data_IF_170070298713
#
_entry.id   IF_170070298713
#
_cell.length_a   1.000
_cell.length_b   1.000
_cell.length_c   1.000
_cell.angle_alpha   90.00
_cell.angle_beta   90.00
_cell.angle_gamma   90.00
#
_symmetry.space_group_name_H-M   'P 1'
#
loop_
_entity.id
_entity.type
_entity.pdbx_description
1 polymer ?
#
# COMPACT_ATOMS: atom_id res chain seq x y z
N UNK A 1 -14.23 16.51 -16.63
CA UNK A 1 -13.37 16.38 -17.18
C UNK A 1 -13.79 16.56 -18.88
N UNK A 2 -13.38 17.43 -19.64
CA UNK A 2 -14.58 17.95 -20.93
C UNK A 2 -14.11 17.19 -22.01
N UNK A 3 -15.19 16.27 -22.64
CA UNK A 3 -14.79 15.83 -23.63
C UNK A 3 -14.42 16.22 -25.12
N UNK A 4 -13.98 17.56 -25.30
CA UNK A 4 -13.33 18.29 -26.46
C UNK A 4 -11.64 17.77 -25.88
N UNK A 5 -11.42 18.18 -24.66
CA UNK A 5 -10.21 18.01 -24.19
C UNK A 5 -9.53 16.84 -24.33
N UNK A 6 -10.31 15.88 -24.10
CA UNK A 6 -10.17 14.33 -23.18
C UNK A 6 -9.78 14.03 -24.94
N UNK A 7 -10.52 14.09 -26.25
CA UNK A 7 -10.36 14.05 -27.40
C UNK A 7 -8.84 14.57 -28.29
N UNK A 8 -8.69 15.74 -27.58
CA UNK A 8 -7.45 16.50 -28.11
C UNK A 8 -6.02 15.83 -27.71
N UNK A 9 -6.63 15.70 -26.16
CA UNK A 9 -5.01 14.67 -25.66
C UNK A 9 -5.18 13.21 -26.20
N UNK A 10 -6.08 12.31 -26.69
CA UNK A 10 -6.06 11.25 -26.96
C UNK A 10 -5.50 11.33 -28.70
N UNK A 11 -5.60 12.26 -29.63
CA UNK A 11 -4.94 12.49 -31.06
C UNK A 11 -3.39 13.08 -30.18
N UNK A 12 -2.83 14.07 -29.26
CA UNK A 12 -1.70 13.92 -29.12
C UNK A 12 -1.10 12.80 -28.57
N UNK A 13 -1.32 11.78 -28.09
CA UNK A 13 -0.62 10.42 -28.02
C UNK A 13 -0.96 9.22 -29.30
N UNK A 14 -1.33 9.83 -30.22
CA UNK A 14 -1.46 9.47 -31.66
C UNK A 14 -2.63 8.30 -31.69
N UNK A 15 -3.56 8.76 -31.06
CA UNK A 15 -4.98 7.82 -31.45
C UNK A 15 -5.71 8.44 -32.41
N UNK A 16 -5.48 8.00 -33.50
CA UNK A 16 -6.88 9.01 -34.26
C UNK A 16 -7.63 7.90 -34.95
N UNK A 17 -8.37 8.48 -35.94
CA UNK A 17 -8.84 7.69 -37.65
C UNK A 17 -9.80 7.17 -36.82
N UNK A 18 -10.31 5.51 -36.81
CA UNK A 18 -12.26 5.06 -36.43
C UNK A 18 -11.82 4.76 -35.04
N UNK A 19 -11.05 4.73 -34.70
CA UNK A 19 -10.33 4.40 -33.02
C UNK A 19 -11.07 5.66 -32.58
N UNK A 20 -10.51 7.12 -32.68
CA UNK A 20 -10.64 8.00 -31.92
C UNK A 20 -12.04 8.64 -31.81
N UNK A 21 -12.72 8.17 -33.27
CA UNK A 21 -14.48 8.71 -33.82
C UNK A 21 -14.66 7.60 -32.54
N UNK A 22 -14.76 6.15 -32.81
CA UNK A 22 -15.21 5.16 -32.01
C UNK A 22 -14.95 5.97 -30.57
N UNK A 23 -14.59 6.08 -29.96
CA UNK A 23 -14.35 6.67 -28.74
C UNK A 23 -15.08 8.26 -28.22
N UNK A 24 -15.12 9.29 -28.92
CA UNK A 24 -15.80 9.98 -29.53
C UNK A 24 -17.40 9.95 -29.12
N UNK A 25 -17.93 9.12 -29.87
CA UNK A 25 -19.00 8.64 -29.86
C UNK A 25 -19.41 8.13 -28.65
N UNK A 26 -18.60 6.78 -27.72
CA UNK A 26 -19.03 6.69 -26.59
C UNK A 26 -19.26 7.83 -25.53
N UNK A 27 -18.33 9.48 -25.76
CA UNK A 27 -18.67 9.92 -24.72
C UNK A 27 -19.68 10.71 -24.77
N UNK A 28 -20.26 11.30 -26.49
CA UNK A 28 -20.76 12.40 -26.85
C UNK A 28 -22.53 12.24 -26.68
N UNK A 29 -23.37 12.57 -26.90
CA UNK A 29 -24.74 12.47 -27.32
C UNK A 29 -25.62 11.82 -26.03
N UNK A 30 -24.96 11.53 -24.94
CA UNK A 30 -25.05 10.58 -23.87
C UNK A 30 -26.02 11.47 -22.74
N UNK A 31 -27.37 11.28 -22.61
CA UNK A 31 -28.10 11.73 -21.65
C UNK A 31 -28.47 11.12 -19.97
N UNK A 32 -28.53 11.21 -18.94
CA UNK A 32 -29.06 11.13 -17.70
C UNK A 32 -30.09 11.32 -17.16
N UNK A 33 -30.61 10.51 -16.18
CA UNK A 33 -32.22 10.53 -15.30
C UNK A 33 -31.38 10.05 -14.08
N UNK A 34 -31.98 11.11 -13.48
CA UNK A 34 -32.34 10.26 -11.54
C UNK A 34 -34.13 9.36 -11.61
N UNK A 35 -33.35 8.37 -11.29
CA UNK A 35 -34.65 7.46 -10.95
C UNK A 35 -34.90 7.35 -8.77
N UNK A 36 -35.83 7.54 -8.14
CA UNK A 36 -36.27 8.08 -7.07
C UNK A 36 -37.32 7.13 -6.95
N UNK A 37 -37.17 6.28 -6.31
CA UNK A 37 -38.74 5.45 -5.98
C UNK A 37 -39.70 5.03 -7.20
N UNK A 38 -38.94 4.91 -8.20
CA UNK A 38 -39.31 4.77 -10.02
C UNK A 38 -39.72 5.53 -10.18
N UNK A 39 -40.05 6.79 -9.91
CA UNK A 39 -40.06 8.00 -10.93
C UNK A 39 -38.75 8.45 -11.03
N UNK A 40 -38.44 8.85 -12.78
CA UNK A 40 -37.92 9.59 -13.54
C UNK A 40 -37.52 11.11 -13.28
N UNK A 41 -36.54 11.68 -13.12
CA UNK A 41 -36.29 13.26 -13.12
C UNK A 41 -36.55 13.09 -14.92
N UNK A 42 -36.83 14.69 -15.61
CA UNK A 42 -36.37 14.97 -17.23
C UNK A 42 -35.15 14.86 -17.22
N UNK A 43 -34.45 14.45 -19.04
CA UNK A 43 -33.31 13.92 -18.99
C UNK A 43 -32.48 15.15 -18.95
N UNK A 44 -31.32 15.09 -18.61
CA UNK A 44 -30.31 16.06 -18.53
C UNK A 44 -28.86 15.32 -19.68
N UNK A 45 -28.55 16.53 -20.54
CA UNK A 45 -27.06 16.27 -21.36
C UNK A 45 -26.16 15.73 -20.42
N UNK A 46 -25.10 15.14 -21.12
CA UNK A 46 -23.92 14.85 -20.15
C UNK A 46 -22.80 15.13 -20.89
N UNK A 47 -22.41 16.67 -20.45
CA UNK A 47 -21.67 16.90 -21.12
C UNK A 47 -20.36 17.18 -20.80
N UNK A 48 -19.97 16.45 -19.74
CA UNK A 48 -18.50 16.44 -19.08
C UNK A 48 -18.43 14.34 -18.50
N UNK A 49 -17.01 14.48 -17.95
CA UNK A 49 -17.29 13.05 -17.87
C UNK A 49 -16.85 11.57 -18.96
N UNK A 50 -16.66 10.61 -17.66
CA UNK A 50 -16.50 9.38 -18.55
C UNK A 50 -17.73 8.72 -17.75
N UNK A 51 -18.18 7.33 -18.32
CA UNK A 51 -19.13 6.15 -18.00
C UNK A 51 -18.70 5.84 -16.70
N UNK A 52 -18.97 5.98 -15.79
CA UNK A 52 -18.57 5.09 -14.49
C UNK A 52 -19.27 3.88 -14.28
N UNK A 53 -18.50 2.77 -14.42
CA UNK A 53 -18.51 1.30 -14.01
C UNK A 53 -18.94 0.78 -15.96
N UNK A 54 -17.57 1.54 -16.45
CA UNK A 54 -17.23 1.51 -18.17
C UNK A 54 -15.70 0.35 -18.05
N UNK A 55 -15.33 -0.39 -18.96
CA UNK A 55 -14.12 -1.10 -18.92
C UNK A 55 -12.96 0.07 -19.13
N UNK A 56 -13.84 1.46 -20.62
CA UNK A 56 -13.02 2.04 -20.79
C UNK A 56 -12.77 3.41 -19.96
N UNK A 57 -13.82 3.88 -18.99
CA UNK A 57 -13.68 4.59 -18.14
C UNK A 57 -12.12 5.36 -17.48
N UNK A 58 -11.92 4.16 -16.64
CA UNK A 58 -10.98 4.11 -16.16
C UNK A 58 -9.57 4.77 -16.68
N UNK A 59 -9.23 4.09 -17.77
CA UNK A 59 -8.07 4.73 -18.65
C UNK A 59 -8.35 5.65 -19.57
N UNK A 60 -9.68 6.02 -20.03
CA UNK A 60 -9.55 7.57 -20.57
C UNK A 60 -9.19 8.50 -19.47
N UNK A 61 -9.83 8.56 -18.26
CA UNK A 61 -9.43 9.31 -16.90
C UNK A 61 -7.26 9.52 -16.49
N UNK A 62 -7.14 7.83 -16.41
CA UNK A 62 -5.51 7.50 -16.81
C UNK A 62 -4.32 8.52 -17.39
N UNK A 63 -5.17 8.33 -18.88
CA UNK A 63 -4.33 9.30 -20.30
C UNK A 63 -5.00 10.50 -19.93
N UNK A 64 -6.00 11.19 -19.70
CA UNK A 64 -6.14 12.57 -19.31
C UNK A 64 -5.35 13.52 -17.90
N UNK A 65 -4.67 12.28 -17.16
CA UNK A 65 -3.91 13.30 -15.79
C UNK A 65 -2.69 12.49 -15.98
N UNK A 66 -2.27 11.80 -17.27
CA UNK A 66 -0.90 11.26 -17.22
C UNK A 66 -0.14 12.29 -17.39
N UNK A 67 0.12 13.76 -17.62
CA UNK A 67 1.13 14.87 -18.03
C UNK A 67 0.78 15.72 -17.14
N UNK A 68 0.18 15.17 -15.72
CA UNK A 68 -0.02 16.36 -14.43
C UNK A 68 1.43 16.76 -14.12
N UNK A 69 2.34 15.26 -13.76
CA UNK A 69 3.66 15.35 -13.45
C UNK A 69 4.96 15.97 -13.92
N UNK A 70 4.63 16.11 -15.56
CA UNK A 70 5.66 16.50 -16.10
C UNK A 70 5.86 18.16 -15.96
N UNK A 71 4.97 18.75 -15.40
CA UNK A 71 5.04 20.47 -14.99
C UNK A 71 5.79 20.39 -13.82
N UNK A 72 5.92 19.65 -13.09
CA UNK A 72 6.62 19.62 -11.74
C UNK A 72 7.84 19.39 -11.94
N UNK A 73 8.66 20.54 -10.71
CA UNK A 73 9.95 20.00 -10.28
C UNK A 73 10.40 19.67 -9.32
N UNK A 74 9.27 18.55 -9.05
CA UNK A 74 9.24 17.64 -7.64
C UNK A 74 8.56 16.08 -8.38
N UNK A 75 8.62 15.31 -7.54
CA UNK A 75 8.03 13.88 -7.59
C UNK A 75 6.63 14.03 -7.24
N UNK A 76 5.84 13.65 -8.10
CA UNK A 76 4.65 13.03 -8.02
C UNK A 76 4.19 12.22 -8.01
N UNK A 77 3.44 11.25 -7.19
CA UNK A 77 2.50 9.99 -7.47
C UNK A 77 1.35 10.41 -7.81
N UNK A 78 0.77 9.26 -8.54
CA UNK A 78 -1.25 9.10 -9.29
C UNK A 78 -0.95 8.09 -8.78
N UNK A 79 -2.33 8.21 -8.10
CA UNK A 79 -3.29 6.98 -8.47
C UNK A 79 -4.71 7.15 -8.43
N UNK A 80 -4.91 7.31 -9.45
CA UNK A 80 -6.59 7.49 -10.11
C UNK A 80 -6.58 9.25 -10.11
N UNK A 81 -7.56 9.52 -9.34
CA UNK A 81 -7.64 11.14 -9.28
C UNK A 81 -7.01 10.96 -7.51
N UNK A 82 -6.08 10.52 -6.92
CA UNK A 82 -5.42 10.84 -6.10
C UNK A 82 -3.85 10.95 -6.48
N UNK A 83 -3.67 12.55 -5.79
CA UNK A 83 -2.68 12.97 -6.73
C UNK A 83 -1.47 13.48 -4.99
N UNK A 84 -0.54 12.58 -5.18
CA UNK A 84 0.60 13.42 -3.59
C UNK A 84 1.80 14.12 -4.60
N UNK A 85 1.88 15.01 -4.07
CA UNK A 85 3.20 15.48 -4.25
C UNK A 85 4.39 15.80 -3.37
N UNK A 86 5.92 15.12 -3.55
CA UNK A 86 6.45 15.34 -1.79
C UNK A 86 7.54 16.18 -2.16
N UNK A 87 8.31 15.78 -1.41
CA UNK A 87 9.80 16.86 -1.14
C UNK A 87 10.48 16.58 0.13
N UNK A 88 11.82 16.86 0.33
CA UNK A 88 12.36 16.75 1.82
C UNK A 88 12.59 18.29 1.81
N UNK A 89 12.30 18.62 3.14
CA UNK A 89 12.05 20.42 3.32
C UNK A 89 13.42 20.00 4.33
N UNK A 90 14.46 21.11 3.95
CA UNK A 90 15.60 21.14 5.11
C UNK A 90 15.41 22.65 5.44
N UNK A 91 14.82 23.77 4.57
CA UNK A 91 15.56 25.04 5.12
C UNK A 91 13.60 26.11 3.88
N UNK A 92 13.57 26.86 4.67
CA UNK A 92 12.60 28.02 3.76
C UNK A 92 12.36 27.81 2.66
N UNK A 93 13.64 27.94 2.07
CA UNK A 93 13.45 27.66 0.36
C UNK A 93 13.02 26.68 -0.16
N UNK A 94 12.80 25.35 0.22
CA UNK A 94 12.38 24.44 -0.18
C UNK A 94 10.76 24.47 0.13
N UNK A 95 10.45 24.91 1.01
CA UNK A 95 9.28 25.03 1.29
C UNK A 95 8.16 25.83 0.22
N UNK A 96 9.05 26.93 0.13
CA UNK A 96 8.99 27.79 -1.24
C UNK A 96 8.43 27.15 -2.55
N UNK A 97 9.95 26.60 -2.91
CA UNK A 97 9.69 25.82 -3.50
C UNK A 97 8.53 24.86 -4.12
N UNK A 98 8.14 24.19 -2.81
CA UNK A 98 6.53 22.95 -2.75
C UNK A 98 5.87 24.05 -3.44
N UNK A 99 5.11 25.48 -2.62
CA UNK A 99 4.51 26.30 -3.10
C UNK A 99 4.38 26.45 -4.72
N UNK A 100 5.30 26.65 -5.38
CA UNK A 100 5.39 26.72 -6.56
C UNK A 100 5.13 25.73 -6.94
N UNK A 101 4.84 24.67 -6.78
CA UNK A 101 4.69 23.36 -7.55
C UNK A 101 3.14 23.40 -7.24
N UNK A 102 2.31 23.61 -6.39
CA UNK A 102 1.15 24.10 -5.67
C UNK A 102 0.47 24.89 -6.59
N UNK A 103 1.25 25.87 -7.62
CA UNK A 103 0.40 26.97 -8.23
C UNK A 103 0.64 26.09 -9.46
N UNK A 104 1.73 25.62 -10.06
CA UNK A 104 1.89 25.03 -11.35
C UNK A 104 0.62 23.70 -11.39
N UNK A 105 -0.31 23.23 -10.45
CA UNK A 105 -0.86 22.29 -10.21
C UNK A 105 -2.11 22.97 -10.33
N UNK A 106 -2.34 24.14 -9.96
CA UNK A 106 -3.42 25.45 -9.99
C UNK A 106 -3.92 25.19 -11.54
N UNK A 107 -2.20 25.74 -12.30
CA UNK A 107 -2.47 26.09 -13.83
C UNK A 107 -2.96 25.25 -14.72
N UNK A 108 -2.54 23.76 -14.08
CA UNK A 108 -2.62 22.56 -14.77
C UNK A 108 -4.31 22.40 -14.83
N UNK A 109 -4.46 22.84 -14.19
CA UNK A 109 -6.09 22.03 -13.26
C UNK A 109 -6.84 23.03 -14.07
N UNK A 110 -6.73 24.31 -14.05
CA UNK A 110 -6.95 25.57 -14.65
C UNK A 110 -7.25 25.28 -16.21
N UNK A 111 -6.34 24.54 -16.76
CA UNK A 111 -5.94 24.71 -18.02
C UNK A 111 -6.78 23.65 -18.71
N UNK A 112 -6.85 22.15 -18.07
CA UNK A 112 -7.45 21.02 -18.11
C UNK A 112 -8.88 20.75 -17.60
N UNK A 113 -9.57 22.03 -16.91
CA UNK A 113 -10.51 22.15 -16.56
C UNK A 113 -11.56 20.82 -15.51
N UNK A 114 -10.03 19.93 -14.58
CA UNK A 114 -10.27 19.39 -13.63
C UNK A 114 -10.00 19.78 -12.55
N UNK A 115 -10.82 19.77 -11.31
CA UNK A 115 -10.48 21.35 -10.58
C UNK A 115 -10.05 20.80 -9.13
N UNK A 116 -9.13 21.03 -8.49
CA UNK A 116 -8.73 20.27 -7.02
C UNK A 116 -9.94 20.63 -6.57
N UNK A 117 -9.70 20.19 -5.12
CA UNK A 117 -10.86 20.51 -4.33
C UNK A 117 -10.12 21.14 -3.17
N UNK A 118 -9.63 22.08 -2.61
CA UNK A 118 -8.61 22.59 -1.68
C UNK A 118 -8.91 22.08 -0.60
N UNK A 119 -10.53 22.00 0.45
CA UNK A 119 -10.72 21.88 1.51
C UNK A 119 -10.37 20.39 1.76
N UNK A 120 -10.04 19.36 0.71
CA UNK A 120 -9.89 17.80 1.08
C UNK A 120 -8.26 18.18 0.56
N UNK A 121 -7.59 18.75 0.28
CA UNK A 121 -5.97 18.75 -0.22
C UNK A 121 -5.59 18.75 1.05
N UNK A 122 -4.71 18.27 1.95
CA UNK A 122 -3.98 18.59 3.17
C UNK A 122 -2.49 18.10 3.21
N UNK A 123 -1.68 18.67 3.92
CA UNK A 123 -0.43 18.54 4.21
C UNK A 123 0.18 17.89 5.41
N UNK A 124 0.84 16.49 4.61
CA UNK A 124 1.60 15.20 5.96
C UNK A 124 2.70 15.71 6.23
N UNK A 125 3.21 16.17 6.82
CA UNK A 125 5.23 16.33 7.54
C UNK A 125 5.25 15.44 8.14
N UNK A 126 6.25 14.13 7.44
CA UNK A 126 6.87 13.50 8.02
C UNK A 126 8.19 13.44 8.70
N UNK A 127 8.55 13.53 9.88
CA UNK A 127 9.26 13.47 10.97
C UNK A 127 9.65 13.26 11.98
N UNK A 128 10.39 13.89 12.80
CA UNK A 128 9.98 13.69 14.30
C UNK A 128 9.85 15.88 14.48
N UNK A 129 9.26 16.00 15.14
CA UNK A 129 7.99 17.39 15.60
C UNK A 129 9.14 18.28 15.95
N UNK A 130 10.47 18.09 16.60
CA UNK A 130 11.80 18.80 16.94
C UNK A 130 12.40 19.02 15.58
N UNK A 131 12.52 18.43 14.68
CA UNK A 131 13.02 18.80 13.33
C UNK A 131 12.65 18.84 12.07
N UNK A 132 11.43 19.92 12.27
CA UNK A 132 10.28 20.15 11.50
C UNK A 132 10.44 21.92 10.97
N UNK A 133 11.24 22.38 10.05
CA UNK A 133 11.71 23.72 10.05
C UNK A 133 11.15 24.66 10.19
N UNK A 134 9.42 24.90 9.86
CA UNK A 134 8.63 25.37 10.12
C UNK A 134 7.05 25.24 9.35
N UNK A 135 6.19 25.73 10.22
CA UNK A 135 4.50 25.24 9.71
C UNK A 135 4.68 26.59 8.50
N UNK A 136 5.11 26.34 6.92
CA UNK A 136 4.77 26.89 6.25
C UNK A 136 3.51 27.13 5.60
N UNK A 137 2.49 27.60 5.39
CA UNK A 137 1.47 28.12 5.16
C UNK A 137 1.01 28.15 3.20
N UNK A 138 0.90 26.38 3.88
CA UNK A 138 0.70 26.42 1.72
C UNK A 138 -0.72 26.61 1.73
N UNK A 139 -0.62 27.24 0.55
CA UNK A 139 -1.75 27.43 -0.15
C UNK A 139 -2.26 26.56 -1.95
N UNK A 140 -3.79 26.69 -2.10
CA UNK A 140 -4.11 25.65 -3.05
C UNK A 140 -5.48 26.69 -3.66
N UNK A 141 -5.32 27.16 -4.67
CA UNK A 141 -6.69 28.56 -5.08
C UNK A 141 -6.86 29.34 -4.05
N UNK A 142 -5.81 30.09 -3.50
CA UNK A 142 -6.03 30.82 -2.57
C UNK A 142 -5.93 30.26 -0.76
N UNK A 143 -7.08 29.42 -0.84
CA UNK A 143 -7.00 28.40 0.64
C UNK A 143 -6.20 28.14 0.83
N UNK A 144 -5.80 28.40 2.32
CA UNK A 144 -4.97 27.58 3.00
C UNK A 144 -5.08 25.85 3.31
N UNK A 145 -4.16 25.53 3.29
CA UNK A 145 -4.29 23.63 3.60
C UNK A 145 -4.11 23.07 4.83
N UNK A 146 -4.72 22.29 5.21
CA UNK A 146 -4.64 21.97 6.98
C UNK A 146 -3.37 21.22 6.85
N UNK A 147 -2.77 21.48 7.72
CA UNK A 147 -1.48 20.55 8.37
C UNK A 147 -2.40 19.45 9.07
N UNK A 148 -2.02 18.49 9.11
CA UNK A 148 -2.75 17.44 9.69
C UNK A 148 -1.51 16.10 10.40
N UNK A 149 -1.82 15.64 11.18
CA UNK A 149 -0.89 14.53 11.65
C UNK A 149 -0.84 12.60 11.37
N UNK A 150 -1.83 12.71 10.53
CA UNK A 150 -2.28 11.48 9.95
C UNK A 150 -3.01 11.38 8.77
N UNK A 151 -3.03 10.31 7.51
CA UNK A 151 -3.97 10.87 6.76
C UNK A 151 -3.93 9.21 6.00
N UNK A 152 -5.05 9.20 5.30
CA UNK A 152 -5.53 7.38 4.55
C UNK A 152 -5.38 7.48 3.84
N UNK A 153 -4.30 6.54 3.38
CA UNK A 153 -3.64 6.39 1.55
C UNK A 153 -3.86 5.48 1.37
N UNK A 154 -4.85 5.27 0.58
CA UNK A 154 -4.89 4.07 -0.48
C UNK A 154 -5.30 2.46 0.61
N UNK A 155 -5.94 3.12 1.63
CA UNK A 155 -6.53 1.91 2.43
C UNK A 155 -5.45 1.77 3.68
N UNK A 156 -4.39 2.88 3.79
CA UNK A 156 -3.42 2.49 4.84
C UNK A 156 -3.43 4.30 5.43
N UNK A 157 -3.60 3.86 7.07
CA UNK A 157 -3.55 5.46 7.46
C UNK A 157 -1.99 5.71 8.13
N UNK A 158 -1.09 6.79 7.54
CA UNK A 158 -0.11 6.93 7.73
C UNK A 158 0.00 7.93 8.80
N UNK A 159 0.84 8.56 9.69
CA UNK A 159 1.19 8.73 10.38
C UNK A 159 2.10 9.89 10.63
N UNK A 160 3.11 10.62 10.58
CA UNK A 160 3.84 12.13 10.76
C UNK A 160 4.64 10.77 10.89
N UNK A 161 5.19 10.54 12.25
CA UNK A 161 6.11 9.55 12.57
C UNK A 161 6.43 8.05 11.96
N UNK A 162 5.52 7.99 11.10
CA UNK A 162 5.54 6.20 9.89
C UNK A 162 5.46 5.41 11.51
N UNK A 163 4.64 5.54 12.50
CA UNK A 163 4.40 4.51 13.72
C UNK A 163 3.76 3.27 13.04
N UNK A 164 2.49 3.84 12.24
CA UNK A 164 1.25 2.98 12.39
C UNK A 164 0.39 2.46 13.27
N UNK A 165 0.64 3.33 14.44
CA UNK A 165 -0.43 2.48 15.58
C UNK A 165 -1.98 2.81 15.23
N UNK A 166 -2.15 3.73 14.76
CA UNK A 166 -3.20 4.25 14.56
C UNK A 166 -3.89 3.06 13.56
N UNK A 167 -3.13 2.72 12.64
CA UNK A 167 -3.48 1.67 11.57
C UNK A 167 -3.67 0.67 11.74
N UNK A 168 -2.77 0.18 12.91
CA UNK A 168 -2.12 -1.59 13.40
C UNK A 168 -3.72 -1.35 14.12
N UNK A 169 -4.06 -0.31 15.08
CA UNK A 169 -5.72 -0.38 15.71
C UNK A 169 -7.02 -0.76 15.42
N UNK A 170 -6.48 0.19 14.14
CA UNK A 170 -8.17 0.86 13.27
C UNK A 170 -8.33 -1.23 12.45
N UNK A 171 -7.17 -1.58 12.35
CA UNK A 171 -7.14 -2.98 11.25
C UNK A 171 -7.45 -4.01 11.80
N UNK A 172 -7.28 -4.31 13.27
CA UNK A 172 -7.42 -5.37 14.31
C UNK A 172 -8.76 -5.03 14.95
N UNK A 173 -8.94 -4.21 14.83
CA UNK A 173 -10.68 -3.80 15.46
C UNK A 173 -11.70 -4.42 14.40
N UNK A 174 -11.07 -3.61 12.91
CA UNK A 174 -12.11 -4.13 11.97
C UNK A 174 -12.35 -5.33 11.71
N UNK A 175 -11.00 -6.34 11.70
CA UNK A 175 -11.09 -7.74 12.18
C UNK A 175 -11.79 -8.43 13.16
N UNK A 176 -11.16 -8.30 14.33
CA UNK A 176 -12.23 -8.31 15.74
C UNK A 176 -13.62 -8.15 15.22
N UNK A 177 -14.51 -7.11 14.89
CA UNK A 177 -15.66 -6.70 14.28
C UNK A 177 -16.33 -8.03 13.50
N UNK A 178 -15.37 -8.30 12.04
CA UNK A 178 -15.54 -9.29 11.22
C UNK A 178 -15.63 -10.08 12.04
N UNK A 179 -15.07 -10.82 12.96
CA UNK A 179 -14.90 -12.42 13.61
C UNK A 179 -15.76 -12.41 14.42
N UNK A 180 -16.61 -10.96 14.89
CA UNK A 180 -17.75 -11.25 15.64
C UNK A 180 -18.81 -11.20 15.15
N UNK A 181 -18.85 -10.93 13.72
CA UNK A 181 -20.02 -11.39 12.41
C UNK A 181 -20.23 -12.67 12.03
N UNK A 182 -18.96 -13.22 11.82
CA UNK A 182 -19.01 -14.24 11.91
C UNK A 182 -19.75 -15.19 13.10
N UNK A 183 -18.78 -15.22 14.11
CA UNK A 183 -19.63 -15.64 15.46
C UNK A 183 -20.91 -15.90 15.59
N UNK A 184 -21.65 -14.90 15.39
CA UNK A 184 -22.82 -14.28 15.46
C UNK A 184 -23.90 -15.46 14.28
N UNK A 185 -23.38 -15.04 12.94
CA UNK A 185 -23.89 -16.27 11.78
C UNK A 185 -23.59 -17.09 12.07
N UNK A 186 -22.46 -17.95 12.10
CA UNK A 186 -21.70 -19.53 12.15
C UNK A 186 -22.16 -19.44 13.69
N UNK A 187 -23.10 -20.62 14.61
CA UNK A 187 -23.16 -21.35 16.17
C UNK A 187 -22.01 -22.18 16.02
N UNK A 188 -21.91 -23.29 14.63
CA UNK A 188 -20.84 -24.06 15.01
C UNK A 188 -19.53 -23.90 13.98
N UNK A 189 -18.75 -24.23 13.88
CA UNK A 189 -17.05 -23.64 13.40
C UNK A 189 -16.33 -24.72 13.33
N UNK A 190 -16.68 -25.62 12.22
CA UNK A 190 -15.97 -26.69 11.89
C UNK A 190 -14.63 -26.28 11.29
N UNK A 191 -13.66 -26.91 11.00
CA UNK A 191 -11.98 -26.58 10.84
C UNK A 191 -12.63 -26.23 9.23
N UNK A 192 -13.18 -26.86 8.22
CA UNK A 192 -13.25 -26.72 6.87
C UNK A 192 -13.69 -25.18 6.32
N UNK A 193 -14.61 -25.01 7.46
CA UNK A 193 -15.67 -23.47 7.01
C UNK A 193 -15.04 -22.48 7.96
N UNK A 194 -13.65 -22.48 9.04
CA UNK A 194 -12.98 -21.72 9.84
C UNK A 194 -12.10 -21.38 8.40
N UNK A 195 -11.21 -22.37 7.34
CA UNK A 195 -10.41 -21.81 6.58
C UNK A 195 -10.57 -21.74 5.39
N UNK A 196 -11.91 -21.70 5.13
CA UNK A 196 -12.60 -20.40 3.65
C UNK A 196 -12.82 -19.26 4.53
N UNK A 197 -13.67 -19.54 6.11
CA UNK A 197 -13.59 -17.56 6.24
C UNK A 197 -13.16 -16.94 6.87
N UNK A 198 -11.88 -17.11 7.73
CA UNK A 198 -10.93 -16.85 8.43
C UNK A 198 -9.88 -15.83 7.64
N UNK A 199 -9.30 -16.77 6.18
CA UNK A 199 -7.99 -16.21 5.77
C UNK A 199 -9.06 -14.89 4.67
N UNK A 200 -10.36 -14.66 4.26
CA UNK A 200 -10.86 -14.36 3.14
C UNK A 200 -11.34 -13.06 3.97
N UNK A 201 -11.65 -13.35 5.29
CA UNK A 201 -12.64 -12.07 5.85
C UNK A 201 -12.04 -11.25 6.75
N UNK A 202 -11.24 -12.43 7.83
CA UNK A 202 -10.58 -11.83 9.13
C UNK A 202 -9.12 -11.23 8.61
N UNK A 203 -8.21 -12.33 7.96
CA UNK A 203 -6.79 -12.26 8.10
C UNK A 203 -6.53 -11.15 6.90
N UNK A 204 -7.11 -10.99 5.75
CA UNK A 204 -7.34 -10.01 4.66
C UNK A 204 -6.64 -8.52 5.47
N UNK A 205 -7.74 -8.53 6.46
CA UNK A 205 -7.68 -6.78 7.14
C UNK A 205 -6.59 -6.96 7.88
N UNK A 206 -5.88 -7.79 8.12
CA UNK A 206 -4.09 -8.04 9.05
C UNK A 206 -2.99 -8.31 8.06
N UNK A 207 -3.40 -8.95 7.05
CA UNK A 207 -1.97 -8.59 5.73
C UNK A 207 -2.18 -7.67 4.70
N UNK A 208 -3.18 -7.57 4.46
CA UNK A 208 -3.28 -6.21 3.23
C UNK A 208 -2.29 -4.77 3.52
N UNK A 209 -1.31 -4.61 2.46
CA UNK A 209 -0.19 -3.99 2.50
C UNK A 209 0.56 -3.92 3.55
N UNK A 210 1.10 -5.11 4.04
CA UNK A 210 2.02 -5.17 5.16
C UNK A 210 2.84 -5.06 4.95
N UNK A 211 3.80 -4.51 3.43
CA UNK A 211 5.12 -4.18 3.08
C UNK A 211 5.44 -2.59 4.07
N UNK A 212 4.20 -2.16 3.74
CA UNK A 212 4.79 -0.61 3.95
C UNK A 212 4.54 -0.74 5.56
N UNK A 213 3.58 -0.98 6.26
CA UNK A 213 3.14 -0.79 7.52
C UNK A 213 3.69 -2.16 8.46
N UNK A 214 4.50 -2.60 7.99
CA UNK A 214 4.89 -4.03 8.88
C UNK A 214 5.12 -3.51 10.28
N UNK A 215 4.65 -4.00 11.54
CA UNK A 215 4.77 -3.86 12.64
C UNK A 215 6.21 -3.96 13.44
N UNK A 216 6.86 -3.36 13.80
CA UNK A 216 8.32 -4.00 14.31
C UNK A 216 8.25 -3.54 15.68
N UNK A 217 7.39 -2.85 16.36
CA UNK A 217 7.16 -2.93 17.93
C UNK A 217 6.41 -4.51 18.41
N UNK A 218 7.08 -4.80 19.62
CA UNK A 218 6.63 -6.25 20.41
C UNK A 218 4.49 -6.08 20.69
N UNK A 219 4.64 -4.62 20.98
CA UNK A 219 3.12 -4.62 21.45
C UNK A 219 2.66 -4.20 19.87
N UNK A 220 2.66 -3.80 19.57
CA UNK A 220 1.96 -4.15 17.91
C UNK A 220 1.49 -5.34 17.44
N UNK A 221 3.25 -6.40 17.41
CA UNK A 221 3.23 -7.69 16.89
C UNK A 221 1.95 -8.59 17.06
N UNK A 222 2.11 -8.45 19.33
CA UNK A 222 1.04 -9.16 19.62
C UNK A 222 -0.15 -8.85 19.57
N UNK A 223 -0.44 -7.62 19.56
CA UNK A 223 -1.61 -6.89 19.03
C UNK A 223 -2.35 -7.89 17.86
N UNK A 224 -1.71 -8.02 16.69
CA UNK A 224 -2.08 -8.29 15.52
C UNK A 224 -2.00 -9.69 15.49
N UNK A 225 -1.02 -10.51 16.46
CA UNK A 225 -1.15 -11.84 16.68
C UNK A 225 -2.34 -12.85 17.42
N UNK A 226 -2.69 -11.83 18.54
CA UNK A 226 -3.66 -11.93 19.63
C UNK A 226 -5.21 -11.92 18.75
N UNK A 227 -5.55 -11.44 17.51
CA UNK A 227 -6.61 -11.42 16.72
C UNK A 227 -6.79 -12.70 16.21
N UNK A 228 -5.71 -13.54 15.52
CA UNK A 228 -5.46 -15.02 15.18
C UNK A 228 -5.76 -15.92 16.35
N UNK A 229 -5.16 -15.64 17.41
CA UNK A 229 -4.94 -16.33 18.43
C UNK A 229 -6.62 -16.71 19.23
N UNK A 230 -7.45 -15.72 19.11
CA UNK A 230 -8.88 -15.63 19.60
C UNK A 230 -9.79 -16.43 18.39
N UNK A 231 -9.14 -15.70 17.00
CA UNK A 231 -10.11 -16.51 16.05
C UNK A 231 -9.76 -18.07 15.95
N UNK A 232 -8.59 -18.81 16.37
CA UNK A 232 -8.59 -20.22 16.01
C UNK A 232 -9.02 -20.86 17.66
N UNK A 233 -9.67 -20.18 18.74
CA UNK A 233 -10.38 -20.71 19.53
C UNK A 233 -11.87 -20.71 19.19
N UNK A 234 -12.13 -20.44 18.14
CA UNK A 234 -13.55 -20.51 17.44
C UNK A 234 -14.27 -21.88 16.83
N UNK A 235 -12.85 -22.50 16.93
CA UNK A 235 -12.87 -23.93 16.19
C UNK A 235 -13.51 -24.63 16.84
N UNK A 236 -14.25 -25.77 16.69
CA UNK A 236 -14.40 -26.86 17.47
C UNK A 236 -13.71 -27.65 17.90
N UNK A 237 -13.99 -28.40 18.87
CA UNK A 237 -12.27 -29.25 19.28
C UNK A 237 -11.05 -28.29 19.51
N UNK A 238 -10.68 -27.53 19.16
CA UNK A 238 -9.77 -27.12 19.22
C UNK A 238 -9.29 -25.68 20.45
N UNK A 239 -10.14 -25.86 21.10
CA UNK A 239 -10.44 -24.53 21.72
C UNK A 239 -10.17 -24.96 23.03
N UNK A 240 -9.05 -26.14 24.07
CA UNK A 240 -8.55 -26.59 25.11
C UNK A 240 -7.09 -27.08 24.38
N UNK A 241 -6.78 -26.57 23.35
CA UNK A 241 -5.21 -26.68 23.29
C UNK A 241 -4.69 -25.18 23.06
N UNK A 242 -3.60 -25.30 23.35
CA UNK A 242 -2.68 -24.07 23.11
C UNK A 242 -2.84 -23.77 21.22
N UNK A 243 -1.68 -21.98 21.33
CA UNK A 243 -1.87 -21.35 20.02
C UNK A 243 -1.35 -22.01 19.60
N UNK A 244 0.02 -22.67 19.48
CA UNK A 244 0.92 -23.88 18.78
C UNK A 244 0.19 -24.76 18.42
N UNK A 245 -0.16 -25.51 19.00
CA UNK A 245 -1.15 -26.91 18.64
C UNK A 245 -1.98 -26.65 17.38
N UNK A 246 -3.24 -25.39 18.20
CA UNK A 246 -4.02 -25.01 16.76
C UNK A 246 -3.76 -24.77 15.36
N UNK A 247 -2.32 -24.17 15.70
CA UNK A 247 -1.85 -23.51 14.25
C UNK A 247 -1.66 -24.80 13.27
N UNK A 248 -1.06 -25.42 14.17
CA UNK A 248 -0.66 -27.01 13.38
C UNK A 248 -2.23 -28.22 13.20
N UNK A 249 -2.91 -27.97 13.88
CA UNK A 249 -3.83 -28.43 13.71
C UNK A 249 -4.94 -28.16 12.39
N UNK A 250 -5.01 -26.90 12.74
CA UNK A 250 -5.41 -26.01 11.45
C UNK A 250 -3.99 -25.67 10.10
N UNK A 251 -3.23 -26.40 10.01
CA UNK A 251 -1.97 -26.01 9.12
C UNK A 251 -1.69 -24.68 8.81
N UNK A 252 -1.96 -23.74 9.98
CA UNK A 252 -1.87 -22.26 9.59
C UNK A 252 -0.44 -21.87 10.17
N UNK A 253 0.05 -21.01 9.83
CA UNK A 253 1.21 -20.33 10.70
C UNK A 253 1.08 -18.75 11.44
N UNK A 254 1.99 -18.36 11.84
CA UNK A 254 1.71 -16.84 12.88
C UNK A 254 1.75 -15.94 11.56
N UNK A 255 1.22 -15.05 12.26
CA UNK A 255 1.27 -13.81 11.18
C UNK A 255 2.96 -13.07 11.25
N UNK A 256 3.39 -13.48 12.28
CA UNK A 256 4.44 -12.78 11.86
C UNK A 256 5.19 -13.58 11.03
N UNK A 257 5.54 -15.04 11.08
CA UNK A 257 6.21 -15.60 9.75
C UNK A 257 5.45 -15.80 8.39
N UNK A 258 4.14 -15.10 7.69
CA UNK A 258 3.32 -14.73 7.19
C UNK A 258 4.01 -13.57 6.76
N UNK A 259 4.33 -12.61 7.85
CA UNK A 259 4.83 -11.09 6.96
C UNK A 259 6.17 -11.08 6.45
N UNK A 260 6.78 -11.99 7.22
CA UNK A 260 8.64 -12.20 6.60
C UNK A 260 8.60 -13.06 5.55
N UNK A 261 7.53 -13.82 5.32
CA UNK A 261 7.45 -14.74 3.75
C UNK A 261 7.09 -13.63 2.79
N UNK A 262 6.15 -13.02 3.26
CA UNK A 262 5.21 -12.06 2.22
C UNK A 262 6.41 -10.82 2.22
N UNK A 263 7.59 -10.82 2.65
CA UNK A 263 8.49 -9.33 2.59
C UNK A 263 9.41 -10.02 1.81
N UNK A 264 9.90 -11.07 1.65
CA UNK A 264 10.50 -12.44 0.73
C UNK A 264 9.97 -12.28 -0.71
N UNK A 265 8.84 -12.77 -0.95
CA UNK A 265 8.45 -12.45 -1.77
C UNK A 265 8.02 -11.09 -2.55
N UNK A 266 7.45 -10.38 -1.96
CA UNK A 266 7.80 -8.72 -2.88
C UNK A 266 9.23 -8.53 -3.06
N UNK A 267 10.80 -8.65 -2.41
CA UNK A 267 12.09 -8.48 -2.82
C UNK A 267 12.06 -9.00 -3.80
N UNK A 268 11.45 -10.72 -4.23
CA UNK A 268 11.69 -11.36 -5.15
C UNK A 268 11.15 -10.77 -6.66
N UNK A 269 10.05 -9.94 -6.07
CA UNK A 269 9.40 -9.91 -7.61
C UNK A 269 9.68 -7.79 -7.80
N UNK A 270 10.54 -7.35 -6.96
CA UNK A 270 11.31 -6.01 -7.70
C UNK A 270 12.19 -6.77 -7.83
N UNK A 271 13.27 -7.66 -7.24
CA UNK A 271 14.31 -7.75 -8.41
C UNK A 271 13.79 -8.21 -10.05
N UNK A 272 13.10 -9.46 -10.36
CA UNK A 272 12.44 -10.03 -11.31
C UNK A 272 11.53 -9.54 -12.37
N UNK A 273 10.84 -8.81 -11.42
CA UNK A 273 9.94 -8.45 -12.59
C UNK A 273 9.81 -7.11 -12.78
N UNK A 274 10.45 -6.25 -12.40
CA UNK A 274 10.66 -4.61 -12.79
C UNK A 274 12.06 -4.40 -13.41
N UNK A 275 11.91 -3.94 -14.67
CA UNK A 275 13.04 -3.77 -15.33
C UNK A 275 13.95 -2.34 -14.76
N UNK A 276 15.59 -1.84 -15.03
CA UNK A 276 16.28 -1.14 -14.03
C UNK A 276 15.53 0.28 -14.89
N UNK A 277 14.71 1.23 -13.86
CA UNK A 277 14.22 2.43 -14.38
C UNK A 277 12.57 1.90 -14.15
N UNK A 278 12.11 0.89 -13.72
CA UNK A 278 10.49 0.81 -13.69
C UNK A 278 10.32 0.58 -11.58
N UNK A 279 11.20 0.07 -11.57
CA UNK A 279 11.68 -0.17 -10.07
C UNK A 279 11.08 0.39 -9.08
N UNK A 280 9.50 -0.05 -7.86
CA UNK A 280 8.98 1.22 -7.00
C UNK A 280 10.13 1.33 -6.10
N UNK A 281 11.33 0.92 -6.01
CA UNK A 281 12.35 1.41 -4.95
C UNK A 281 13.63 0.71 -5.50
N UNK A 282 14.38 2.15 -5.04
CA UNK A 282 16.12 2.35 -5.06
C UNK A 282 16.33 0.61 -4.05
N UNK A 283 16.39 -0.46 -4.66
CA UNK A 283 16.90 -1.17 -3.90
C UNK A 283 18.59 -1.04 -4.86
N UNK A 284 19.79 -0.90 -3.46
CA UNK A 284 20.98 -1.31 -3.99
C UNK A 284 21.16 -2.65 -4.16
N UNK A 285 22.07 -3.16 -5.07
CA UNK A 285 22.24 -4.17 -5.42
C UNK A 285 23.65 -4.75 -5.15
N UNK A 286 23.78 -5.16 -4.86
CA UNK A 286 25.97 -5.43 -4.73
C UNK A 286 26.27 -5.85 -6.13
N UNK A 287 26.97 -5.07 -6.45
CA UNK A 287 28.10 -5.63 -7.65
C UNK A 287 28.86 -6.42 -7.65
N UNK A 288 29.15 -7.71 -8.11
CA UNK A 288 30.15 -8.24 -7.61
C UNK A 288 30.38 -8.84 -9.14
N UNK A 289 31.59 -9.32 -9.30
CA UNK A 289 32.69 -10.23 -10.13
C UNK A 289 31.44 -11.87 -10.57
N UNK A 290 31.13 -12.02 -12.06
CA UNK A 290 30.63 -12.83 -12.47
C UNK A 290 31.03 -14.32 -11.68
N UNK A 291 31.73 -14.41 -11.18
CA UNK A 291 32.81 -15.72 -10.30
C UNK A 291 32.40 -15.67 -8.96
N UNK A 292 31.77 -14.83 -8.67
CA UNK A 292 31.13 -14.97 -6.90
C UNK A 292 30.45 -16.58 -6.43
N UNK A 293 30.67 -17.32 -5.50
CA UNK A 293 29.79 -17.96 -5.07
C UNK A 293 28.59 -17.46 -4.21
N UNK A 294 28.31 -16.44 -3.87
CA UNK A 294 27.08 -15.92 -3.16
C UNK A 294 26.28 -15.82 -4.07
N UNK A 295 24.94 -15.65 -3.87
CA UNK A 295 24.08 -14.97 -4.89
C UNK A 295 24.22 -13.78 -5.23
N UNK A 296 23.75 -13.72 -6.94
CA UNK A 296 24.21 -12.51 -7.30
C UNK A 296 23.15 -11.03 -6.95
N UNK A 297 21.90 -11.61 -6.29
CA UNK A 297 20.91 -10.52 -5.80
C UNK A 297 21.34 -9.78 -4.69
N UNK A 298 22.42 -10.14 -3.70
CA UNK A 298 22.64 -9.37 -2.19
C UNK A 298 22.27 -7.95 -2.80
N UNK A 299 21.45 -7.72 -1.82
CA UNK A 299 21.32 -6.38 -0.84
C UNK A 299 22.38 -5.30 -0.22
N UNK A 300 22.82 -4.63 -0.52
CA UNK A 300 23.40 -3.57 0.65
C UNK A 300 23.22 -4.09 1.76
N UNK A 301 23.90 -4.43 2.88
CA UNK A 301 22.98 -4.26 4.15
C UNK A 301 23.06 -2.95 5.13
N UNK A 302 22.50 -2.48 5.43
CA UNK A 302 22.61 -1.03 6.32
C UNK A 302 23.66 -0.84 7.05
N UNK A 303 24.70 0.00 6.76
CA UNK A 303 25.71 -0.32 7.86
C UNK A 303 25.05 0.56 9.22
N UNK A 304 26.08 0.46 9.95
CA UNK A 304 25.83 0.60 11.68
C UNK A 304 26.10 2.41 11.74
N UNK A 305 26.91 2.85 10.24
CA UNK A 305 27.33 4.39 10.12
C UNK A 305 26.15 5.00 9.70
N UNK A 306 24.95 4.60 9.38
CA UNK A 306 23.92 5.38 8.77
C UNK A 306 22.98 6.34 10.08
N UNK A 307 23.63 5.85 11.22
CA UNK A 307 22.42 6.52 12.51
C UNK A 307 20.93 6.22 12.39
N UNK A 308 20.73 5.18 12.02
CA UNK A 308 19.05 4.94 11.31
C UNK A 308 18.80 4.30 13.02
N UNK A 309 18.15 5.26 13.34
CA UNK A 309 16.88 4.25 14.62
C UNK A 309 16.20 4.56 14.50
N UNK A 310 14.95 3.23 15.20
CA UNK A 310 13.41 3.55 15.53
C UNK A 310 12.58 3.05 13.71
N UNK A 311 12.04 4.18 13.52
CA UNK A 311 11.63 4.03 11.87
C UNK A 311 12.41 3.48 10.70
N UNK A 312 13.47 4.68 10.38
CA UNK A 312 14.13 4.06 9.81
C UNK A 312 14.72 2.80 9.62
N UNK A 313 15.60 2.24 11.01
CA UNK A 313 16.09 0.82 10.97
C UNK A 313 15.12 0.03 10.38
N UNK A 314 13.59 0.34 10.77
CA UNK A 314 12.43 -0.95 10.15
C UNK A 314 12.13 -0.60 8.79
N UNK A 315 12.19 0.29 8.31
CA UNK A 315 11.65 0.42 6.84
C UNK A 315 11.99 -0.60 6.27
N UNK A 316 11.29 -1.05 5.13
CA UNK A 316 11.36 -2.12 3.98
C UNK A 316 12.55 -2.90 4.15
N UNK A 317 13.55 -2.19 3.38
CA UNK A 317 14.99 -2.50 2.77
C UNK A 317 15.40 -3.12 3.66
N UNK A 318 15.66 -2.07 4.93
CA UNK A 318 16.24 -2.16 6.14
C UNK A 318 16.43 -3.80 7.04
N UNK A 319 14.82 -3.95 7.28
CA UNK A 319 14.31 -5.09 7.88
C UNK A 319 14.44 -6.70 6.82
N UNK A 320 14.23 -6.63 5.58
CA UNK A 320 14.48 -7.60 4.92
C UNK A 320 15.92 -7.76 4.51
N UNK A 321 16.86 -7.08 4.16
CA UNK A 321 18.26 -6.78 3.86
C UNK A 321 18.88 -8.32 4.70
N UNK A 322 18.62 -8.56 5.76
CA UNK A 322 19.86 -9.34 6.39
C UNK A 322 18.91 -10.70 5.90
N UNK A 323 17.76 -10.93 6.08
CA UNK A 323 17.16 -12.51 5.64
C UNK A 323 16.99 -12.57 4.76
N UNK A 324 17.02 -11.80 3.44
CA UNK A 324 16.89 -11.85 2.23
C UNK A 324 18.65 -12.40 1.67
N UNK A 325 19.82 -11.87 1.96
CA UNK A 325 21.19 -12.20 1.91
C UNK A 325 21.21 -13.74 2.65
N UNK A 326 20.35 -13.96 3.25
CA UNK A 326 20.88 -15.14 4.19
C UNK A 326 20.32 -16.71 3.35
N UNK A 327 19.36 -16.13 2.64
CA UNK A 327 18.81 -17.14 1.41
C UNK A 327 19.77 -17.50 0.72
N UNK A 328 19.82 -19.18 0.43
CA UNK A 328 20.63 -19.90 -0.29
C UNK A 328 20.70 -19.65 -2.08
N UNK A 329 21.55 -19.63 -2.63
CA UNK A 329 21.70 -19.25 -4.38
C UNK A 329 20.49 -19.77 -4.92
N UNK A 330 20.08 -21.13 -4.84
CA UNK A 330 18.78 -22.09 -5.50
C UNK A 330 17.57 -21.40 -5.15
N UNK A 331 17.10 -20.78 -3.99
CA UNK A 331 15.89 -20.01 -3.30
C UNK A 331 16.16 -18.70 -4.39
N UNK A 332 16.92 -18.00 -4.35
CA UNK A 332 16.94 -16.41 -4.95
C UNK A 332 16.93 -16.39 -6.65
N UNK A 333 17.47 -17.19 -7.13
CA UNK A 333 17.74 -17.99 -8.25
C UNK A 333 16.30 -18.50 -8.97
N UNK A 334 15.42 -18.83 -8.23
CA UNK A 334 14.44 -19.12 -8.69
C UNK A 334 13.80 -18.60 -9.89
N UNK A 335 13.41 -18.99 -11.56
CA UNK A 335 13.04 -18.79 -12.45
C UNK A 335 11.69 -18.09 -12.48
N UNK A 336 10.53 -18.34 -11.50
CA UNK A 336 8.97 -18.05 -11.59
C UNK A 336 8.62 -17.97 -9.73
N UNK A 337 7.86 -16.99 -9.97
CA UNK A 337 7.80 -16.77 -8.91
C UNK A 337 7.19 -17.95 -7.56
N UNK A 338 6.50 -18.75 -8.37
CA UNK A 338 5.71 -19.70 -7.70
C UNK A 338 7.09 -21.14 -7.40
N UNK A 339 7.93 -21.08 -8.34
CA UNK A 339 9.64 -22.16 -8.16
C UNK A 339 10.16 -21.02 -6.78
N UNK A 340 10.30 -19.81 -6.46
CA UNK A 340 10.35 -19.73 -5.64
C UNK A 340 10.29 -19.62 -4.11
N UNK A 341 8.29 -19.17 -4.54
CA UNK A 341 7.67 -19.78 -2.97
C UNK A 341 7.97 -20.81 -2.30
N UNK A 342 7.82 -21.84 -3.70
CA UNK A 342 8.09 -23.53 -3.06
C UNK A 342 9.46 -23.80 -2.51
N UNK A 343 10.77 -23.06 -3.24
CA UNK A 343 11.88 -23.33 -2.70
C UNK A 343 12.18 -22.43 -1.05
N UNK A 344 11.65 -21.57 -1.25
CA UNK A 344 11.66 -20.47 0.43
C UNK A 344 10.61 -21.23 1.43
N UNK A 345 9.70 -21.91 0.80
CA UNK A 345 8.93 -22.63 2.19
C UNK A 345 9.69 -23.94 2.22
N UNK A 346 10.11 -24.63 1.64
CA UNK A 346 11.08 -25.84 1.38
C UNK A 346 12.16 -25.23 2.54
N UNK A 347 13.44 -24.64 2.12
CA UNK A 347 14.23 -24.21 3.02
C UNK A 347 13.52 -23.50 4.20
N UNK A 348 12.63 -22.83 4.64
CA UNK A 348 12.36 -22.54 5.71
C UNK A 348 11.21 -23.48 6.56
N UNK A 349 11.05 -24.71 5.94
CA UNK A 349 9.99 -25.81 6.98
C UNK A 349 10.36 -26.00 8.22
N UNK A 350 11.67 -25.97 8.75
CA UNK A 350 11.97 -25.93 10.25
C UNK A 350 12.18 -24.50 10.94
N UNK A 351 11.59 -23.28 10.41
CA UNK A 351 11.71 -22.10 10.40
C UNK A 351 10.89 -21.86 12.07
N UNK A 352 11.63 -21.49 12.99
CA UNK A 352 10.53 -20.98 14.68
C UNK A 352 9.89 -20.26 14.46
N UNK A 353 9.87 -19.24 13.78
CA UNK A 353 8.44 -17.95 13.50
C UNK A 353 7.45 -18.92 13.02
N UNK A 354 7.08 -20.11 12.53
CA UNK A 354 6.02 -20.71 11.55
C UNK A 354 5.39 -21.22 12.47
N UNK A 355 5.51 -21.36 14.34
CA UNK A 355 4.62 -21.72 14.92
C UNK A 355 4.59 -20.77 16.39
N UNK A 356 5.98 -20.17 16.69
CA UNK A 356 6.46 -19.68 17.83
C UNK A 356 6.28 -18.21 17.43
N UNK A 357 5.40 -17.50 18.65
CA UNK A 357 5.52 -16.01 18.54
C UNK A 357 6.63 -15.23 19.03
N UNK A 358 6.95 -13.91 18.63
CA UNK A 358 8.17 -13.41 19.03
C UNK A 358 7.38 -13.01 20.76
N UNK A 359 6.91 -13.87 21.57
CA UNK A 359 6.22 -13.58 22.66
C UNK A 359 6.53 -14.95 23.64
N UNK A 360 7.61 -15.56 23.32
CA UNK A 360 7.40 -16.60 23.75
C UNK A 360 8.49 -16.97 24.83
N UNK A 361 9.40 -15.95 25.41
CA UNK A 361 9.95 -15.63 26.10
C UNK A 361 9.52 -15.25 27.50
N UNK A 362 8.75 -15.93 28.24
CA UNK A 362 9.08 -15.77 29.80
C UNK A 362 9.68 -14.42 30.08
N UNK A 363 9.01 -13.48 30.11
CA UNK A 363 9.21 -12.44 30.74
C UNK A 363 9.13 -12.08 32.42
N UNK A 364 10.07 -12.45 33.17
CA UNK A 364 10.35 -12.10 34.64
C UNK A 364 9.83 -10.62 34.45
N UNK A 365 8.32 -10.43 35.14
CA UNK A 365 8.45 -9.09 35.33
C UNK A 365 9.27 -9.05 36.69
N UNK A 366 10.37 -8.08 36.63
CA UNK A 366 10.85 -7.54 37.54
C UNK A 366 12.02 -6.19 36.95
N UNK A 367 11.90 -5.53 37.02
CA UNK A 367 12.90 -4.29 37.42
C UNK A 367 12.57 -2.98 36.57
#
# INVERSE_FOLDING_TARGET
MPHRRLIGKLQSFGINGALLRWIEAFLIGRVQKVCVNGNFSSEAEVISGIPQGSVLGPLLFVIYINDLPDNLKWEALLFADDTKVYTRITNRSDAERLQENLVKLEEWSRDWLLLFHPDKCKILTIGRHEDIPCAYPYSLFGTELEHIFEEKDIGITIDSELTFDTHIALKTKKANQTMGLIRRVFSHMGKEMFLRLYPAFVRSHLEFSQVVWAPWRRAQIRRIEAVQERATRMVEGLGHLDYTERLKALKLTTLSYRRLRGDMIEIWKHINTYSDGTRPMNFKLVQRPIRSTRHPHQLYPPTAKDGHTGVQANNFYFRVAATWNALPVDVVTAETLNSFKNRLDSHWSNNQLKYMTVAGDSVNEDS
#
